data_IF_081207678300
#
_entry.id   IF_081207678300
#
_cell.length_a   1.000
_cell.length_b   1.000
_cell.length_c   1.000
_cell.angle_alpha   90.00
_cell.angle_beta   90.00
_cell.angle_gamma   90.00
#
_symmetry.space_group_name_H-M   'P 1'
#
loop_
_entity.id
_entity.type
_entity.pdbx_description
1 polymer ?
#
# COMPACT_ATOMS: atom_id res chain seq x y z
N UNK A 1 -18.72 -5.01 11.85
CA UNK A 1 -17.19 -4.61 11.97
C UNK A 1 -16.99 -5.37 10.86
N UNK A 2 -16.82 -4.97 9.58
CA UNK A 2 -15.98 -6.39 8.38
C UNK A 2 -15.10 -7.31 9.25
N UNK A 3 -14.11 -6.58 9.80
CA UNK A 3 -12.99 -7.73 10.69
C UNK A 3 -13.39 -8.34 11.87
N UNK A 4 -14.59 -8.32 12.11
CA UNK A 4 -14.79 -9.58 13.51
C UNK A 4 -15.44 -10.64 12.59
N UNK A 5 -15.93 -10.55 11.31
CA UNK A 5 -17.28 -11.25 10.02
C UNK A 5 -16.36 -12.10 9.61
N UNK A 6 -15.47 -11.80 8.99
CA UNK A 6 -14.61 -11.94 7.74
C UNK A 6 -12.88 -12.10 7.93
N UNK A 7 -12.52 -12.21 9.49
CA UNK A 7 -11.25 -11.83 9.70
C UNK A 7 -10.63 -10.66 9.21
N UNK A 8 -9.31 -10.24 9.99
CA UNK A 8 -8.85 -9.15 10.09
C UNK A 8 -7.90 -9.15 8.78
N UNK A 9 -7.59 -10.35 8.33
CA UNK A 9 -6.82 -10.53 7.02
C UNK A 9 -7.56 -9.59 5.96
N UNK A 10 -9.48 -10.24 5.66
CA UNK A 10 -9.83 -9.63 4.42
C UNK A 10 -10.32 -7.98 4.76
N UNK A 11 -9.93 -7.26 5.90
CA UNK A 11 -10.56 -6.36 6.15
C UNK A 11 -9.98 -5.00 5.27
N UNK A 12 -9.31 -4.84 3.92
CA UNK A 12 -8.75 -4.03 3.27
C UNK A 12 -9.30 -4.88 1.52
N UNK A 13 -9.43 -6.35 1.74
CA UNK A 13 -9.82 -6.80 0.36
C UNK A 13 -10.43 -6.81 -0.44
N UNK A 14 -11.48 -7.32 0.76
CA UNK A 14 -13.24 -6.90 0.53
C UNK A 14 -13.95 -5.71 0.15
N UNK A 15 -13.34 -4.43 0.79
CA UNK A 15 -13.77 -3.11 0.07
C UNK A 15 -13.04 -2.84 -1.49
N UNK A 16 -11.91 -3.11 -1.41
CA UNK A 16 -11.24 -3.71 -3.06
C UNK A 16 -12.29 -4.42 -3.86
N UNK A 17 -12.36 -5.23 -3.77
CA UNK A 17 -13.48 -6.62 -4.35
C UNK A 17 -14.56 -6.40 -4.69
N UNK A 18 -15.57 -4.92 -4.01
CA UNK A 18 -16.60 -4.43 -4.06
C UNK A 18 -16.28 -3.49 -4.76
N UNK A 19 -15.54 -2.27 -4.53
CA UNK A 19 -15.68 -0.95 -4.64
C UNK A 19 -14.50 -1.01 -6.22
N UNK A 20 -13.26 -1.49 -6.26
CA UNK A 20 -12.32 -0.83 -7.34
C UNK A 20 -12.97 -1.47 -8.36
N UNK A 21 -12.33 -0.17 -9.23
CA UNK A 21 -12.14 -0.45 -10.62
C UNK A 21 -10.90 -0.91 -11.95
N UNK A 22 -11.10 -1.57 -12.77
CA UNK A 22 -9.89 -1.33 -13.74
C UNK A 22 -9.17 0.09 -13.75
N UNK A 23 -7.83 0.03 -13.25
CA UNK A 23 -7.36 1.61 -13.31
C UNK A 23 -7.19 2.26 -12.52
N UNK A 24 -7.83 2.01 -11.36
CA UNK A 24 -7.84 2.91 -9.93
C UNK A 24 -6.68 2.43 -9.44
N UNK A 25 -6.02 3.11 -8.89
CA UNK A 25 -4.60 2.83 -7.82
C UNK A 25 -5.10 2.66 -6.37
N UNK A 26 -4.34 1.65 -5.92
CA UNK A 26 -3.85 1.18 -4.55
C UNK A 26 -3.18 1.50 -3.93
N UNK A 27 -2.52 2.31 -2.92
CA UNK A 27 -1.43 2.88 -2.45
C UNK A 27 -1.43 1.93 -1.16
N UNK A 28 -0.30 1.32 -1.17
CA UNK A 28 -0.41 0.17 -0.17
C UNK A 28 1.13 0.57 0.91
N UNK A 29 0.58 0.50 2.11
CA UNK A 29 1.88 1.38 3.24
C UNK A 29 1.85 0.31 4.84
N UNK A 30 3.11 -0.50 4.34
CA UNK A 30 3.50 -1.22 5.64
C UNK A 30 4.78 -1.37 5.69
N UNK A 31 5.30 -0.82 6.84
CA UNK A 31 7.17 -1.06 6.82
C UNK A 31 7.74 -2.43 6.87
N UNK A 32 6.96 -3.59 8.11
CA UNK A 32 6.89 -4.53 7.69
C UNK A 32 7.28 -5.64 6.35
N UNK A 33 6.26 -5.45 5.86
CA UNK A 33 5.19 -5.23 4.44
C UNK A 33 4.44 -7.27 4.73
N UNK A 34 4.69 -7.92 5.89
CA UNK A 34 4.42 -9.03 6.23
C UNK A 34 2.89 -9.01 6.28
N UNK A 35 2.07 -7.84 6.95
CA UNK A 35 0.65 -8.08 6.67
C UNK A 35 0.07 -8.57 6.47
N UNK A 36 -0.73 -9.22 6.24
CA UNK A 36 -1.80 -10.54 5.87
C UNK A 36 -2.53 -9.72 4.79
N UNK A 37 -3.72 -8.88 5.77
CA UNK A 37 -4.42 -7.86 5.52
C UNK A 37 -3.81 -6.56 4.19
N UNK A 38 -2.49 -6.50 3.92
CA UNK A 38 -2.32 -5.14 3.17
C UNK A 38 -1.57 -6.33 2.06
N UNK A 39 -1.09 -7.67 2.39
CA UNK A 39 -1.01 -8.60 1.27
C UNK A 39 -2.25 -8.92 0.42
N UNK A 40 -3.42 -9.09 0.94
CA UNK A 40 -4.42 -9.88 0.60
C UNK A 40 -4.89 -8.57 -0.08
N UNK A 41 -5.13 -7.51 0.27
CA UNK A 41 -4.93 -6.22 -0.25
C UNK A 41 -4.56 -5.66 -2.04
N UNK A 42 -3.34 -5.88 -1.70
CA UNK A 42 -2.40 -5.83 -3.17
C UNK A 42 -2.91 -6.97 -3.96
N UNK A 43 -2.96 -8.68 -3.83
CA UNK A 43 -3.61 -9.72 -4.34
C UNK A 43 -4.61 -8.98 -5.21
N UNK A 44 -5.65 -8.81 -4.33
CA UNK A 44 -7.23 -8.42 -5.04
C UNK A 44 -6.99 -7.09 -5.69
N UNK A 45 -6.39 -5.89 -5.52
CA UNK A 45 -6.24 -4.89 -6.46
C UNK A 45 -5.73 -5.76 -7.96
N UNK A 46 -4.29 -6.33 -7.61
CA UNK A 46 -4.10 -6.74 -9.10
C UNK A 46 -5.02 -7.94 -9.75
N UNK A 47 -5.89 -8.19 -9.14
CA UNK A 47 -6.91 -8.73 -9.94
C UNK A 47 -8.19 -8.19 -10.50
N UNK A 48 -8.24 -7.13 -9.81
CA UNK A 48 -9.51 -6.29 -10.53
C UNK A 48 -8.67 -5.21 -11.40
N UNK A 49 -7.42 -5.35 -11.86
CA UNK A 49 -6.84 -4.62 -12.74
C UNK A 49 -6.47 -3.28 -12.25
N UNK A 50 -6.38 -3.14 -10.69
CA UNK A 50 -5.83 -1.76 -10.16
C UNK A 50 -4.66 -2.07 -10.67
N UNK A 51 -3.93 -0.23 -10.23
CA UNK A 51 -2.18 -0.09 -10.62
C UNK A 51 -1.91 -0.34 -8.69
N UNK A 52 -0.35 -0.60 -8.62
CA UNK A 52 -0.59 -0.71 -7.16
C UNK A 52 1.19 0.27 -6.62
N UNK A 53 0.95 0.77 -5.93
CA UNK A 53 2.06 1.50 -5.58
C UNK A 53 2.08 1.28 -4.27
N UNK A 54 3.51 0.86 -3.83
CA UNK A 54 3.88 0.40 -2.69
C UNK A 54 4.62 1.31 -1.16
N UNK A 55 4.45 1.37 -0.53
CA UNK A 55 5.43 1.97 0.12
C UNK A 55 5.93 0.88 1.55
N UNK A 56 7.01 0.57 1.79
CA UNK A 56 7.65 -0.18 2.47
C UNK A 56 9.12 -0.16 3.46
N UNK A 57 9.70 -0.95 4.52
CA UNK A 57 10.56 -0.74 4.93
C UNK A 57 11.42 -1.76 5.48
N UNK A 58 12.04 -1.41 6.19
CA UNK A 58 13.15 -3.17 7.18
C UNK A 58 13.52 -3.40 5.98
N UNK A 59 13.55 -5.39 6.10
CA UNK A 59 14.33 -6.43 5.47
C UNK A 59 14.26 -5.84 4.00
N UNK A 60 15.45 -5.93 3.32
CA UNK A 60 15.77 -6.02 1.90
C UNK A 60 14.42 -7.08 0.95
N UNK A 61 14.17 -8.17 2.09
CA UNK A 61 13.53 -9.33 1.41
C UNK A 61 11.91 -9.04 1.92
N UNK A 62 11.46 -7.53 2.08
CA UNK A 62 10.28 -7.39 2.42
C UNK A 62 9.01 -8.13 0.98
N UNK A 63 8.34 -8.77 1.70
CA UNK A 63 7.39 -9.49 0.25
C UNK A 63 6.43 -8.37 -0.04
N UNK A 64 6.35 -7.21 0.27
CA UNK A 64 5.38 -6.19 -0.07
C UNK A 64 6.36 -5.50 -1.41
N UNK A 65 7.57 -5.08 -0.80
CA UNK A 65 8.68 -4.69 -2.27
C UNK A 65 8.68 -5.02 -3.39
N UNK A 66 8.67 -6.31 -3.49
CA UNK A 66 7.91 -7.22 -5.13
C UNK A 66 6.52 -7.04 -5.63
N UNK A 67 5.49 -6.50 -5.08
CA UNK A 67 4.59 -6.81 -5.64
C UNK A 67 3.64 -5.02 -6.06
N UNK A 68 4.38 -3.69 -5.53
CA UNK A 68 4.16 -2.47 -6.55
C UNK A 68 4.60 -2.96 -8.00
N UNK A 69 3.41 -1.84 -8.95
CA UNK A 69 3.79 -1.12 -9.94
C UNK A 69 5.17 -0.43 -9.88
N UNK A 70 4.84 0.83 -8.77
CA UNK A 70 6.07 1.55 -7.99
C UNK A 70 6.46 1.14 -6.67
N UNK A 71 7.52 1.29 -6.48
CA UNK A 71 8.02 0.52 -5.21
C UNK A 71 8.75 1.65 -3.97
N UNK A 72 8.05 2.35 -3.49
CA UNK A 72 8.53 3.23 -2.14
C UNK A 72 9.57 2.49 -1.10
N UNK A 73 10.75 1.85 -1.47
CA UNK A 73 11.37 1.22 -0.30
C UNK A 73 12.57 1.96 0.61
N UNK A 74 12.02 1.91 1.78
CA UNK A 74 13.08 2.63 3.02
C UNK A 74 13.97 1.70 3.80
N UNK A 75 15.36 1.37 3.33
CA UNK A 75 16.64 0.50 4.34
C UNK A 75 16.72 1.07 5.47
N UNK A 76 15.99 0.79 6.14
CA UNK A 76 16.09 1.27 7.32
C UNK A 76 15.02 0.29 8.64
N UNK A 77 15.33 0.11 9.48
CA UNK A 77 14.73 -0.82 10.66
C UNK A 77 13.95 0.12 11.66
N UNK A 78 14.18 1.60 11.95
CA UNK A 78 13.71 2.32 12.51
C UNK A 78 12.13 2.51 12.04
N UNK A 79 11.14 2.36 12.82
CA UNK A 79 9.62 2.72 12.83
C UNK A 79 9.63 4.31 12.33
N UNK A 80 10.56 4.85 13.09
CA UNK A 80 10.50 6.72 13.25
C UNK A 80 10.72 6.81 11.58
N UNK A 81 12.03 6.48 11.23
CA UNK A 81 12.77 6.75 10.13
C UNK A 81 11.18 6.05 8.67
N UNK A 82 11.34 5.31 8.75
CA UNK A 82 10.31 4.41 7.88
C UNK A 82 9.00 5.68 7.50
N UNK A 83 8.39 5.95 8.82
CA UNK A 83 6.87 5.84 8.95
C UNK A 83 7.11 7.30 8.69
N UNK A 84 7.93 8.56 8.86
CA UNK A 84 8.43 10.17 8.06
C UNK A 84 9.17 9.86 6.66
N UNK A 85 9.75 9.30 6.37
CA UNK A 85 9.67 8.86 4.79
C UNK A 85 8.75 8.32 4.01
N UNK A 86 7.71 7.81 4.66
CA UNK A 86 6.14 7.46 4.21
C UNK A 86 5.31 8.39 3.91
N UNK A 87 5.33 9.52 4.85
CA UNK A 87 4.76 10.21 5.16
C UNK A 87 5.47 11.82 4.47
N UNK A 88 6.73 11.97 4.25
CA UNK A 88 7.20 13.04 3.26
C UNK A 88 6.52 12.31 1.70
N UNK A 89 6.91 11.09 1.39
CA UNK A 89 6.21 10.79 0.27
C UNK A 89 4.91 10.80 -0.03
N UNK A 90 4.04 10.88 0.98
CA UNK A 90 2.49 10.70 0.31
C UNK A 90 2.59 12.44 0.14
N UNK A 91 3.19 13.21 1.67
CA UNK A 91 2.36 14.40 0.93
C UNK A 91 3.51 15.05 -0.21
N UNK A 92 4.50 14.64 -0.85
CA UNK A 92 5.02 15.14 -2.28
C UNK A 92 3.87 14.87 -3.20
N UNK A 93 3.32 13.14 -2.81
CA UNK A 93 2.58 13.00 -4.04
C UNK A 93 1.39 13.56 -4.16
N UNK A 94 0.68 14.09 -3.32
CA UNK A 94 -0.39 15.14 -3.15
C UNK A 94 -0.40 16.17 -3.57
N UNK A 95 0.81 17.14 -2.98
CA UNK A 95 1.83 18.39 -3.48
C UNK A 95 1.73 18.18 -5.62
N UNK A 96 2.08 17.46 -6.00
CA UNK A 96 2.38 16.72 -7.25
C UNK A 96 1.04 16.71 -8.08
N UNK A 97 -0.02 16.15 -7.27
CA UNK A 97 -1.41 16.04 -8.08
C UNK A 97 -2.20 17.09 -8.23
N UNK A 98 -1.89 18.07 -6.84
CA UNK A 98 -2.52 19.27 -6.96
C UNK A 98 -1.99 20.64 -7.73
N UNK A 99 -0.35 20.79 -7.82
CA UNK A 99 0.33 21.70 -8.13
C UNK A 99 0.32 21.59 -10.03
N UNK A 100 -0.20 20.42 -10.16
CA UNK A 100 -0.77 20.45 -12.19
C UNK A 100 -1.89 20.69 -12.55
N UNK A 101 -2.87 21.40 -11.26
CA UNK A 101 -3.79 22.08 -11.46
C UNK A 101 -3.90 23.67 -11.56
N UNK A 102 -2.59 24.14 -11.54
CA UNK A 102 -2.56 25.56 -11.66
C UNK A 102 -1.77 25.87 -12.53
#
# INVERSE_FOLDING_TARGET
>A
MLSNDLGYECVFSKPIELLAQKGDILLAISSSGKSKNILNAVSMAKRKGCFVVTLSGFSLGNPLRKKGSFNFYVPSHSYGHVEISHLAICHNIVDKIFAGNY
#
